data_IF_999171003545
#
_entry.id   IF_999171003545
#
_cell.length_a   1.000
_cell.length_b   1.000
_cell.length_c   1.000
_cell.angle_alpha   90.00
_cell.angle_beta   90.00
_cell.angle_gamma   90.00
#
_symmetry.space_group_name_H-M   'P 1'
#
loop_
_entity.id
_entity.type
_entity.pdbx_description
1 polymer ?
#
# COMPACT_ATOMS: atom_id res chain seq x y z
N UNK A 1 9.16 14.83 33.29
CA UNK A 1 9.65 14.16 32.01
C UNK A 1 8.11 14.79 31.02
N UNK A 2 8.65 15.28 29.89
CA UNK A 2 7.18 15.51 29.02
C UNK A 2 7.51 13.93 27.82
N UNK A 3 6.37 13.43 28.02
CA UNK A 3 5.92 12.43 26.92
C UNK A 3 6.10 13.07 25.64
N UNK A 4 6.41 13.16 25.20
CA UNK A 4 6.26 13.84 23.43
C UNK A 4 5.27 12.74 22.98
N UNK A 5 4.00 13.68 22.71
CA UNK A 5 2.86 12.48 22.31
C UNK A 5 3.45 13.21 20.84
N UNK A 6 3.76 12.49 20.21
CA UNK A 6 3.89 13.30 18.24
C UNK A 6 2.74 12.36 17.40
N UNK A 7 1.69 13.26 16.77
CA UNK A 7 0.59 13.17 16.65
C UNK A 7 1.04 12.02 14.84
N UNK A 8 0.35 10.90 14.73
CA UNK A 8 0.27 10.49 13.63
C UNK A 8 -0.35 11.35 12.76
N UNK A 9 0.81 11.69 11.78
CA UNK A 9 0.23 12.35 10.53
C UNK A 9 -0.69 11.29 9.70
N UNK A 10 -1.55 11.94 9.83
CA UNK A 10 -2.93 10.97 9.20
C UNK A 10 -2.60 12.14 7.57
N UNK A 11 -2.91 11.40 6.67
CA UNK A 11 -2.93 12.47 5.33
C UNK A 11 -4.01 11.19 4.38
N UNK A 12 -5.49 11.97 4.21
CA UNK A 12 -6.34 11.71 3.46
C UNK A 12 -5.51 11.60 1.90
N UNK A 13 -5.92 10.74 0.98
CA UNK A 13 -5.65 11.49 -0.57
C UNK A 13 -6.97 11.42 -0.87
N UNK A 14 -7.58 12.50 -2.01
CA UNK A 14 -8.25 12.75 -2.50
C UNK A 14 -8.81 11.48 -2.91
N UNK A 15 -10.10 11.04 -3.66
CA UNK A 15 -10.85 9.71 -3.75
C UNK A 15 -10.05 9.82 -5.67
N UNK A 16 -9.75 8.72 -5.67
CA UNK A 16 -9.41 8.41 -6.74
C UNK A 16 -10.37 7.49 -7.80
N UNK A 17 -10.63 7.84 -9.24
CA UNK A 17 -11.74 7.01 -10.05
C UNK A 17 -10.40 6.03 -10.57
N UNK A 18 -11.14 4.65 -10.55
CA UNK A 18 -10.83 3.44 -12.27
C UNK A 18 -10.93 4.50 -13.51
N UNK A 19 -10.57 3.54 -14.34
CA UNK A 19 -10.60 4.24 -15.62
C UNK A 19 -11.87 4.45 -16.32
N UNK A 20 -12.58 3.82 -15.99
CA UNK A 20 -14.32 3.68 -16.40
C UNK A 20 -15.25 4.82 -15.65
N UNK A 21 -14.61 5.29 -14.43
CA UNK A 21 -15.26 6.05 -13.48
C UNK A 21 -16.69 4.99 -12.48
N UNK A 22 -16.55 3.96 -12.61
CA UNK A 22 -17.86 2.98 -11.90
C UNK A 22 -17.40 2.85 -10.84
N UNK A 23 -15.93 2.61 -10.18
CA UNK A 23 -15.34 2.80 -9.02
C UNK A 23 -14.53 4.08 -8.41
N UNK A 24 -14.61 4.27 -7.08
CA UNK A 24 -13.84 5.35 -6.29
C UNK A 24 -13.20 4.33 -5.13
N UNK A 25 -11.94 5.03 -4.84
CA UNK A 25 -10.75 4.54 -4.01
C UNK A 25 -10.65 5.48 -3.67
N UNK A 26 -10.79 5.01 -1.81
CA UNK A 26 -10.36 6.39 -0.48
C UNK A 26 -8.90 5.81 -0.12
N UNK A 27 -8.02 6.00 -0.14
CA UNK A 27 -6.98 5.97 0.73
C UNK A 27 -6.48 6.63 1.57
N UNK A 28 -6.11 6.22 3.07
CA UNK A 28 -5.83 7.04 4.07
C UNK A 28 -4.49 6.24 4.36
N UNK A 29 -3.38 7.05 4.58
CA UNK A 29 -2.32 7.07 4.36
C UNK A 29 -1.69 7.21 5.94
N UNK A 30 -1.22 6.48 6.99
CA UNK A 30 -0.92 6.86 8.40
C UNK A 30 0.63 6.29 8.21
N UNK A 31 1.24 7.57 8.88
CA UNK A 31 2.46 6.86 9.02
C UNK A 31 2.78 7.04 10.64
N UNK A 32 3.65 6.11 10.97
CA UNK A 32 4.07 6.15 12.27
C UNK A 32 5.54 6.72 12.32
N UNK A 33 5.84 7.61 13.39
CA UNK A 33 7.25 7.87 13.47
C UNK A 33 7.84 7.00 13.80
N UNK A 34 9.11 6.52 13.15
CA UNK A 34 10.06 5.12 13.73
C UNK A 34 9.64 3.61 12.84
N UNK A 35 8.23 3.70 12.17
CA UNK A 35 7.73 2.76 11.18
C UNK A 35 8.42 2.93 9.83
N UNK A 36 9.36 2.53 9.23
CA UNK A 36 9.98 2.12 7.89
C UNK A 36 8.94 1.74 6.17
N UNK A 37 7.92 1.46 7.14
CA UNK A 37 6.60 1.09 6.37
C UNK A 37 5.44 2.08 6.25
N UNK A 38 4.81 2.22 5.19
CA UNK A 38 3.49 3.14 5.74
C UNK A 38 2.01 2.13 5.67
N UNK A 39 1.20 2.47 6.75
CA UNK A 39 -0.06 1.63 6.59
C UNK A 39 -1.15 2.45 5.78
N UNK A 40 -1.62 1.65 5.04
CA UNK A 40 -2.82 2.58 4.56
C UNK A 40 -4.01 1.72 4.64
N UNK A 41 -5.24 2.55 5.41
CA UNK A 41 -6.19 2.28 5.20
C UNK A 41 -6.77 2.16 3.62
N UNK A 42 -7.48 1.27 2.83
CA UNK A 42 -8.18 1.66 1.56
C UNK A 42 -9.84 1.01 1.34
N UNK A 43 -10.30 2.01 1.03
CA UNK A 43 -12.00 1.73 0.75
C UNK A 43 -12.08 1.73 -0.67
N UNK A 44 -12.99 0.86 -1.45
CA UNK A 44 -13.52 1.01 -2.55
C UNK A 44 -14.61 0.96 -2.69
N UNK A 45 -15.42 1.99 -3.41
CA UNK A 45 -17.18 2.35 -3.34
C UNK A 45 -17.32 2.28 -4.83
N UNK A 46 -18.72 2.03 -4.76
CA UNK A 46 -19.14 2.03 -6.47
C UNK A 46 -19.15 3.59 -6.73
N UNK A 47 -19.43 4.06 -8.13
CA UNK A 47 -19.54 5.35 -7.94
C UNK A 47 -21.25 5.17 -8.55
N UNK A 48 -21.64 6.66 -7.58
CA UNK A 48 -23.24 7.16 -7.64
C UNK A 48 -23.88 6.72 -6.19
N UNK A 49 -23.72 5.55 -5.77
CA UNK A 49 -24.28 4.69 -5.28
C UNK A 49 -23.58 4.55 -3.36
N UNK A 50 -22.53 5.13 -3.44
CA UNK A 50 -21.48 4.98 -2.55
C UNK A 50 -21.35 3.65 -1.48
N UNK A 51 -21.95 2.56 -2.56
CA UNK A 51 -21.45 1.19 -2.00
C UNK A 51 -20.29 0.79 -1.78
N UNK A 52 -19.97 -0.07 -0.04
CA UNK A 52 -18.96 -0.62 -0.26
C UNK A 52 -19.08 -1.77 -1.24
N UNK A 53 -17.98 -1.85 -2.09
CA UNK A 53 -17.42 -3.27 -3.05
C UNK A 53 -15.94 -3.75 -1.88
N UNK A 54 -15.12 -2.97 -1.79
CA UNK A 54 -13.80 -3.44 -0.93
C UNK A 54 -13.36 -2.63 0.31
N UNK A 55 -12.90 -2.85 1.28
CA UNK A 55 -12.00 -2.46 2.11
C UNK A 55 -10.91 -3.20 3.24
N UNK A 56 -10.10 -2.59 2.97
CA UNK A 56 -9.05 -3.29 4.04
C UNK A 56 -7.92 -2.15 4.18
N UNK A 57 -7.11 -2.95 5.08
CA UNK A 57 -5.57 -2.16 5.63
C UNK A 57 -4.28 -2.99 4.81
N UNK A 58 -3.30 -2.69 4.11
CA UNK A 58 -2.25 -2.74 3.99
C UNK A 58 -0.80 -2.10 4.25
N UNK A 59 0.12 -2.72 4.52
CA UNK A 59 1.56 -2.46 5.10
C UNK A 59 2.48 -2.10 3.84
N UNK A 60 2.77 -0.90 3.36
CA UNK A 60 3.48 -0.88 2.00
C UNK A 60 3.95 0.07 1.83
N UNK A 61 4.27 0.30 1.03
CA UNK A 61 4.51 1.86 -0.51
C UNK A 61 3.81 2.86 -0.63
N UNK A 62 3.12 1.62 -1.47
CA UNK A 62 1.71 2.52 -2.04
C UNK A 62 0.34 1.24 -2.13
N UNK A 63 -1.27 2.28 -2.86
CA UNK A 63 -1.89 1.83 -3.14
C UNK A 63 -2.96 2.66 -3.96
N UNK A 64 -2.65 1.87 -5.56
CA UNK A 64 -3.14 2.20 -6.25
C UNK A 64 -3.99 1.37 -7.53
N UNK A 65 -5.37 1.93 -8.41
CA UNK A 65 -5.69 1.55 -9.25
C UNK A 65 -4.39 0.30 -10.37
N UNK A 66 -5.13 -0.71 -10.56
CA UNK A 66 -4.06 -1.76 -11.46
C UNK A 66 -5.28 -1.64 -12.81
N UNK A 67 -6.31 -2.00 -12.86
CA UNK A 67 -7.12 -1.54 -13.87
C UNK A 67 -8.24 -1.02 -13.20
N UNK A 68 -9.40 -1.31 -14.20
CA UNK A 68 -10.42 -0.92 -13.87
C UNK A 68 -11.01 -1.67 -12.62
N UNK A 69 -11.09 -2.80 -12.13
CA UNK A 69 -11.43 -4.22 -11.15
C UNK A 69 -10.76 -4.45 -10.58
N UNK A 70 -9.51 -3.84 -10.13
CA UNK A 70 -8.71 -4.79 -9.58
C UNK A 70 -7.52 -3.60 -8.89
N UNK A 71 -7.47 -3.77 -7.56
CA UNK A 71 -6.04 -2.87 -7.06
C UNK A 71 -4.63 -3.26 -7.08
N UNK A 72 -3.64 -2.35 -7.23
CA UNK A 72 -2.30 -2.99 -6.96
C UNK A 72 -1.96 -2.46 -5.37
N UNK A 73 -0.81 -3.45 -4.76
CA UNK A 73 -0.75 -2.92 -3.55
C UNK A 73 0.85 -3.11 -3.87
N UNK A 74 1.39 -2.11 -3.56
CA UNK A 74 3.45 -2.20 -3.12
C UNK A 74 3.77 -2.33 -2.21
N UNK A 75 4.04 -3.66 -1.68
CA UNK A 75 4.55 -3.84 -0.45
C UNK A 75 6.05 -2.43 0.00
N UNK A 76 6.00 -2.40 0.94
CA UNK A 76 7.51 -2.14 1.42
C UNK A 76 8.52 -2.99 1.10
N UNK A 77 9.24 -3.06 0.57
CA UNK A 77 10.75 -4.18 0.61
C UNK A 77 11.53 -2.99 1.46
N UNK A 78 12.02 -3.52 2.53
CA UNK A 78 13.25 -2.73 3.70
C UNK A 78 14.28 -3.27 2.57
N UNK A 79 15.78 -2.49 3.12
CA UNK A 79 17.20 -3.05 2.40
C UNK A 79 17.25 -3.89 3.24
N UNK A 80 17.18 -5.22 2.07
CA UNK A 80 17.91 -6.51 2.66
C UNK A 80 19.35 -6.01 3.43
N UNK A 81 19.43 -6.14 4.31
CA UNK A 81 20.18 -6.76 5.13
C UNK A 81 22.03 -7.01 4.45
N UNK A 82 22.70 -6.15 4.42
CA UNK A 82 24.02 -6.25 3.73
C UNK A 82 24.59 -7.88 3.49
N UNK A 83 24.30 -8.69 2.75
CA UNK A 83 24.81 -9.93 2.71
C UNK A 83 26.25 -9.86 3.77
N UNK A 84 26.13 -10.71 4.91
CA UNK A 84 27.22 -11.21 5.64
C UNK A 84 28.17 -11.83 4.78
N UNK A 85 28.30 -12.19 3.58
CA UNK A 85 28.52 -12.93 2.48
C UNK A 85 29.20 -12.08 1.40
N UNK A 86 30.93 -12.52 2.09
CA UNK A 86 31.64 -11.59 0.72
C UNK A 86 31.81 -12.46 -0.64
N UNK A 87 30.70 -13.52 -0.78
CA UNK A 87 30.57 -14.08 -1.66
C UNK A 87 29.69 -13.08 -2.74
N UNK A 88 30.00 -12.75 -4.41
CA UNK A 88 28.97 -12.23 -4.42
C UNK A 88 28.27 -12.81 -5.61
N UNK A 89 28.23 -14.12 -5.78
CA UNK A 89 27.52 -15.35 -6.74
C UNK A 89 26.28 -15.55 -5.70
N UNK A 90 26.65 -15.90 -4.22
CA UNK A 90 25.08 -15.89 -3.62
C UNK A 90 24.04 -14.79 -3.62
N UNK A 91 24.61 -13.73 -3.57
CA UNK A 91 23.86 -12.21 -4.01
C UNK A 91 22.67 -12.32 -5.14
N UNK A 92 23.19 -12.46 -6.26
CA UNK A 92 22.57 -12.92 -7.03
C UNK A 92 21.66 -13.49 -6.86
N UNK A 93 21.27 -15.04 -6.31
CA UNK A 93 19.88 -15.73 -5.59
C UNK A 93 19.17 -15.54 -4.85
N UNK A 94 19.59 -14.33 -4.44
CA UNK A 94 18.31 -14.14 -3.39
C UNK A 94 16.87 -12.81 -4.49
N UNK A 95 16.76 -13.58 -5.69
CA UNK A 95 15.21 -12.97 -6.35
C UNK A 95 14.55 -12.14 -5.55
N UNK A 96 15.07 -10.57 -5.45
CA UNK A 96 14.43 -9.86 -4.91
C UNK A 96 13.04 -9.04 -5.70
N UNK A 97 12.40 -9.78 -6.02
CA UNK A 97 11.00 -9.90 -6.68
C UNK A 97 10.26 -9.12 -5.16
N UNK A 98 10.18 -7.45 -5.55
CA UNK A 98 9.23 -6.99 -5.10
C UNK A 98 7.63 -7.55 -5.71
N UNK A 99 7.23 -8.79 -4.56
CA UNK A 99 5.62 -9.31 -5.16
C UNK A 99 4.50 -8.41 -5.18
N UNK A 100 4.47 -7.76 -6.05
CA UNK A 100 2.98 -7.10 -6.47
C UNK A 100 1.82 -7.52 -6.14
N UNK A 101 0.79 -7.19 -5.05
CA UNK A 101 0.00 -8.07 -4.36
C UNK A 101 -1.43 -7.43 -5.58
N UNK A 102 -2.31 -8.12 -6.14
CA UNK A 102 -2.95 -7.55 -7.03
C UNK A 102 -4.36 -7.95 -6.46
N UNK A 103 -5.29 -6.89 -6.07
CA UNK A 103 -6.64 -7.63 -5.67
C UNK A 103 -7.66 -7.55 -6.69
N UNK A 104 -8.14 -8.35 -7.31
CA UNK A 104 -9.69 -8.49 -8.03
C UNK A 104 -10.91 -7.77 -7.38
N UNK A 105 -11.17 -7.23 -8.03
CA UNK A 105 -12.91 -6.40 -7.02
C UNK A 105 -13.89 -7.55 -7.70
N UNK A 106 -13.71 -7.89 -8.87
CA UNK A 106 -15.36 -8.97 -9.42
C UNK A 106 -15.07 -9.85 -8.72
N UNK A 107 -16.07 -9.78 -8.13
CA UNK A 107 -16.73 -11.47 -7.59
C UNK A 107 -17.17 -12.23 -8.86
#
# INVERSE_FOLDING_TARGET
MPTSIIPAVNSSSKPMLNGDRSMELHVKKNMKVGDPAFHFEYIVYKAGTKDIIKQGTFRGTNVEWNNNTSLKLTPYVGMEQKPTSDNPEEVLKKNTHTQLIIINLNN
#
